data_IF_267357890754
#
_entry.id   IF_267357890754
#
_cell.length_a   1.000
_cell.length_b   1.000
_cell.length_c   1.000
_cell.angle_alpha   90.00
_cell.angle_beta   90.00
_cell.angle_gamma   90.00
#
_symmetry.space_group_name_H-M   'P 1'
#
loop_
_entity.id
_entity.type
_entity.pdbx_description
1 polymer ?
#
# COMPACT_ATOMS: atom_id res chain seq x y z
N UNK A 1 -6.05 14.34 17.98
CA UNK A 1 -6.13 14.03 16.59
C UNK A 1 -5.26 12.26 16.32
N UNK A 2 -6.94 11.55 15.45
CA UNK A 2 -6.20 9.84 15.03
C UNK A 2 -4.92 10.20 13.89
N UNK A 3 -3.50 9.41 13.98
CA UNK A 3 -2.74 9.51 13.56
C UNK A 3 -3.41 8.66 11.96
N UNK A 4 -2.83 9.41 10.72
CA UNK A 4 -3.14 8.49 9.62
C UNK A 4 -2.02 7.59 8.93
N UNK A 5 -1.87 6.45 8.32
CA UNK A 5 -1.52 5.94 7.55
C UNK A 5 -1.62 5.02 6.19
N UNK A 6 -0.82 5.03 5.39
CA UNK A 6 -0.50 4.07 4.27
C UNK A 6 0.52 3.33 4.65
N UNK A 7 -0.31 2.32 4.45
CA UNK A 7 0.87 1.04 4.50
C UNK A 7 0.98 -0.05 3.21
N UNK A 8 2.01 -0.72 2.87
CA UNK A 8 2.81 -1.50 1.87
C UNK A 8 2.61 -3.25 2.70
N UNK A 9 1.83 -3.76 1.77
CA UNK A 9 1.44 -5.12 1.39
C UNK A 9 2.07 -5.77 0.31
N UNK A 10 2.89 -7.32 0.45
CA UNK A 10 3.03 -7.75 -0.82
C UNK A 10 2.61 -9.23 -0.63
N UNK A 11 2.64 -9.66 -1.89
CA UNK A 11 2.43 -11.35 -1.89
C UNK A 11 3.42 -11.90 -1.60
N UNK A 12 3.61 -13.75 -1.15
CA UNK A 12 4.83 -13.70 -0.59
C UNK A 12 5.84 -14.37 -1.79
N UNK A 13 5.03 -14.48 -3.11
CA UNK A 13 5.73 -14.95 -4.13
C UNK A 13 6.22 -13.66 -4.42
N UNK A 14 6.30 -12.24 -4.28
CA UNK A 14 7.06 -11.23 -5.22
C UNK A 14 5.64 -10.47 -6.32
N UNK A 15 4.68 -11.13 -6.53
CA UNK A 15 4.36 -10.21 -8.28
C UNK A 15 3.28 -9.78 -7.96
N UNK A 16 3.04 -9.06 -6.67
CA UNK A 16 1.75 -8.12 -6.70
C UNK A 16 2.00 -7.52 -4.97
N UNK A 17 1.60 -6.48 -5.27
CA UNK A 17 1.60 -5.31 -4.25
C UNK A 17 -0.11 -4.50 -3.76
N UNK A 18 0.13 -4.32 -2.53
CA UNK A 18 -1.11 -2.99 -2.10
C UNK A 18 -0.83 -1.90 -1.21
N UNK A 19 -0.98 -0.84 -1.84
CA UNK A 19 -1.20 0.22 -0.94
C UNK A 19 -2.12 0.03 -0.34
N UNK A 20 -2.58 0.41 0.98
CA UNK A 20 -3.42 0.68 2.01
C UNK A 20 -3.75 1.67 2.92
N UNK A 21 -4.44 2.07 3.08
CA UNK A 21 -5.10 3.09 4.21
C UNK A 21 -5.46 2.63 6.00
N UNK A 22 -4.68 2.89 6.88
CA UNK A 22 -5.00 2.80 8.03
C UNK A 22 -4.83 3.92 8.88
N UNK A 23 -5.70 3.50 10.40
CA UNK A 23 -5.42 4.28 11.36
C UNK A 23 -4.26 3.56 12.69
N UNK A 24 -4.40 2.41 12.53
CA UNK A 24 -3.77 1.65 13.58
C UNK A 24 -3.06 -0.07 12.62
N UNK A 25 -1.59 0.51 11.83
CA UNK A 25 -0.74 0.11 10.97
C UNK A 25 -0.50 -1.61 12.27
N UNK A 26 -0.31 -1.18 13.29
CA UNK A 26 -0.17 -2.48 14.06
C UNK A 26 -0.68 -3.52 14.53
N UNK A 27 -1.87 -3.19 14.61
CA UNK A 27 -3.22 -3.93 14.38
C UNK A 27 -2.98 -5.11 12.88
N UNK A 28 -3.10 -4.20 12.18
CA UNK A 28 -3.30 -4.28 10.58
C UNK A 28 -2.28 -5.05 10.11
N UNK A 29 -0.88 -5.22 10.27
CA UNK A 29 0.38 -5.80 10.58
C UNK A 29 0.02 -7.43 10.82
N UNK A 30 -0.84 -7.32 12.29
CA UNK A 30 -1.32 -8.48 13.10
C UNK A 30 -2.20 -9.07 12.12
N UNK A 31 -3.16 -8.45 11.61
CA UNK A 31 -4.30 -9.11 10.61
C UNK A 31 -3.70 -9.30 9.57
N UNK A 32 -2.75 -8.90 9.07
CA UNK A 32 -2.02 -10.04 7.56
C UNK A 32 -1.20 -11.07 7.81
N UNK A 33 -0.28 -10.88 9.36
CA UNK A 33 0.33 -12.11 9.90
C UNK A 33 -0.56 -13.37 9.92
N UNK A 34 -2.22 -13.03 10.51
CA UNK A 34 -2.78 -13.97 11.19
C UNK A 34 -3.67 -14.60 10.20
N UNK A 35 -4.25 -14.03 9.22
CA UNK A 35 -5.70 -14.14 8.39
C UNK A 35 -5.01 -13.89 7.12
N UNK A 36 -3.91 -13.57 6.44
CA UNK A 36 -3.80 -13.42 5.04
C UNK A 36 -2.19 -13.71 5.05
N UNK A 37 -2.27 -15.33 5.24
CA UNK A 37 -1.10 -15.97 4.59
C UNK A 37 -0.14 -16.10 3.74
N UNK A 38 -0.67 -15.28 2.91
CA UNK A 38 -0.45 -15.14 1.53
C UNK A 38 0.25 -14.26 1.25
N UNK A 39 0.14 -13.02 2.46
CA UNK A 39 0.32 -11.70 2.00
C UNK A 39 1.62 -11.82 2.91
N UNK A 40 3.23 -10.63 2.87
CA UNK A 40 3.78 -9.99 3.57
C UNK A 40 3.33 -8.66 4.16
N UNK A 41 3.43 -8.06 5.06
CA UNK A 41 3.23 -6.65 5.52
C UNK A 41 4.52 -6.26 5.69
N UNK A 42 4.82 -5.21 5.04
CA UNK A 42 6.43 -4.53 4.42
C UNK A 42 6.54 -3.39 5.76
N UNK A 43 6.18 -2.64 5.74
CA UNK A 43 6.24 -0.91 6.51
C UNK A 43 4.77 -0.07 6.59
N UNK A 44 4.94 0.76 7.11
CA UNK A 44 4.17 2.13 6.71
C UNK A 44 4.26 3.48 6.70
N UNK A 45 3.62 4.56 6.39
CA UNK A 45 4.22 5.63 6.62
C UNK A 45 2.97 6.71 7.00
N UNK A 46 3.10 7.29 8.19
CA UNK A 46 1.68 8.38 8.40
C UNK A 46 2.22 9.68 7.16
N UNK A 47 0.42 9.84 7.37
CA UNK A 47 0.26 11.00 6.36
C UNK A 47 -0.79 12.00 6.88
N UNK A 48 -0.99 12.87 5.89
CA UNK A 48 -1.72 13.58 6.52
C UNK A 48 -3.50 13.19 6.28
N UNK A 49 -4.34 12.73 5.56
CA UNK A 49 -5.45 12.53 4.75
C UNK A 49 -5.16 10.96 4.27
N UNK A 50 -6.48 10.36 4.26
CA UNK A 50 -7.06 9.03 3.50
C UNK A 50 -7.19 9.18 2.13
N UNK A 51 -7.50 10.45 1.76
CA UNK A 51 -7.00 10.94 0.56
C UNK A 51 -5.62 10.49 -0.34
N UNK A 52 -4.57 10.38 0.23
CA UNK A 52 -3.39 10.49 -0.19
C UNK A 52 -3.36 8.80 -0.45
N UNK A 53 -4.16 7.85 -0.26
CA UNK A 53 -3.73 6.56 -0.54
C UNK A 53 -4.27 6.65 -2.07
N UNK A 54 -5.45 7.40 -2.42
CA UNK A 54 -6.01 7.18 -3.81
C UNK A 54 -5.06 8.28 -4.51
N UNK A 55 -4.15 9.36 -4.48
CA UNK A 55 -2.97 9.63 -5.03
C UNK A 55 -2.06 9.02 -5.47
N UNK A 56 -1.32 7.97 -4.62
CA UNK A 56 -0.87 7.28 -4.42
C UNK A 56 -0.87 6.28 -5.82
N UNK A 57 -2.30 5.78 -5.49
CA UNK A 57 -2.78 4.94 -6.43
C UNK A 57 -3.01 5.69 -8.14
N UNK A 58 -3.01 6.40 -7.98
CA UNK A 58 -3.36 7.52 -9.48
C UNK A 58 -1.64 7.42 -9.83
N UNK A 59 -0.73 7.67 -8.94
CA UNK A 59 0.74 8.02 -9.67
C UNK A 59 1.31 6.49 -9.91
N UNK A 60 1.09 5.58 -9.24
CA UNK A 60 1.41 4.08 -9.93
C UNK A 60 0.66 4.07 -11.18
N UNK A 61 -0.50 4.49 -11.29
CA UNK A 61 -1.13 3.96 -12.88
C UNK A 61 -0.82 4.89 -13.71
N UNK A 62 0.09 6.23 -13.57
CA UNK A 62 0.63 7.15 -14.21
C UNK A 62 2.00 6.28 -14.73
N UNK A 63 2.87 5.98 -13.57
CA UNK A 63 3.84 4.77 -14.04
C UNK A 63 3.56 3.39 -14.55
N UNK A 64 2.76 2.96 -15.08
CA UNK A 64 2.12 2.13 -15.96
C UNK A 64 1.89 0.78 -14.77
N UNK A 65 2.07 0.94 -13.81
CA UNK A 65 1.46 -0.06 -12.95
C UNK A 65 0.03 -0.58 -13.48
N UNK A 66 0.10 -1.80 -12.98
CA UNK A 66 -1.34 -2.77 -13.52
C UNK A 66 -2.05 -3.00 -12.52
N UNK A 67 -3.71 -2.72 -12.46
CA UNK A 67 -4.49 -3.07 -11.45
C UNK A 67 -4.45 -4.51 -11.47
N UNK A 68 -4.30 -5.33 -10.62
CA UNK A 68 -4.42 -6.79 -10.29
C UNK A 68 -6.80 -7.01 -9.98
N UNK A 69 -6.92 -7.82 -10.95
CA UNK A 69 -8.52 -8.23 -10.61
C UNK A 69 -8.01 -9.14 -9.83
N UNK A 70 -8.37 -9.28 -8.42
CA UNK A 70 -8.26 -9.78 -7.04
C UNK A 70 -9.78 -10.26 -6.56
N UNK A 71 -10.18 -10.98 -6.97
CA UNK A 71 -11.84 -11.20 -6.31
C UNK A 71 -12.47 -10.22 -6.04
N UNK A 72 -12.77 -9.29 -6.93
CA UNK A 72 -13.67 -8.40 -6.66
C UNK A 72 -12.93 -6.71 -6.32
N UNK A 73 -11.71 -7.00 -6.02
CA UNK A 73 -10.83 -6.22 -4.92
C UNK A 73 -10.06 -5.40 -5.78
N UNK A 74 -10.18 -4.19 -6.15
CA UNK A 74 -9.29 -3.51 -7.14
C UNK A 74 -7.95 -2.58 -6.32
N UNK A 75 -8.06 -2.55 -5.18
CA UNK A 75 -6.61 -2.17 -4.43
C UNK A 75 -5.22 -2.66 -4.85
N UNK A 76 -5.06 -4.07 -5.50
CA UNK A 76 -3.72 -4.68 -6.10
C UNK A 76 -3.28 -4.12 -6.86
N UNK A 77 -1.88 -3.74 -7.05
CA UNK A 77 -0.85 -3.33 -8.23
C UNK A 77 0.05 -4.90 -8.96
N UNK A 78 -0.21 -5.05 -10.01
CA UNK A 78 0.70 -6.16 -11.01
C UNK A 78 1.95 -6.03 -10.46
N UNK A 79 3.03 -6.65 -10.41
CA UNK A 79 4.50 -6.48 -10.04
C UNK A 79 4.97 -6.08 -8.32
N UNK A 80 6.16 -5.41 -8.38
CA UNK A 80 6.58 -5.36 -6.94
C UNK A 80 7.11 -3.96 -6.70
N UNK A 81 7.12 -3.60 -5.37
CA UNK A 81 7.87 -2.54 -4.97
C UNK A 81 8.38 -2.66 -3.80
N UNK A 82 9.71 -2.17 -3.22
CA UNK A 82 10.32 -2.31 -2.03
C UNK A 82 9.78 -0.67 -1.05
N UNK A 83 10.29 -1.04 -0.05
CA UNK A 83 10.11 -0.37 1.31
C UNK A 83 10.30 1.10 0.72
N UNK A 84 11.48 1.27 -0.10
CA UNK A 84 12.36 3.11 -0.16
C UNK A 84 10.64 2.88 -1.23
N UNK A 85 10.75 2.71 -2.48
CA UNK A 85 10.32 3.12 -3.37
C UNK A 85 8.88 3.61 -2.80
N UNK A 86 8.26 2.73 -2.32
CA UNK A 86 6.63 3.35 -1.29
C UNK A 86 6.88 4.24 -0.50
N UNK A 87 8.23 4.82 0.32
CA UNK A 87 8.37 5.65 0.33
C UNK A 87 8.60 7.40 -0.01
N UNK A 88 9.38 7.04 -0.95
CA UNK A 88 9.95 8.05 -1.88
C UNK A 88 8.48 8.17 -2.94
N UNK A 89 7.37 7.24 -3.47
CA UNK A 89 6.19 7.88 -3.89
C UNK A 89 5.39 8.28 -3.10
N UNK A 90 5.20 7.76 -1.28
CA UNK A 90 4.43 8.85 -0.70
C UNK A 90 5.05 10.49 -0.33
N UNK A 91 6.15 10.43 -0.56
CA UNK A 91 7.07 11.97 -0.45
C UNK A 91 6.80 12.53 -1.69
N UNK A 92 6.69 11.73 -2.81
CA UNK A 92 6.34 12.66 -4.23
C UNK A 92 4.95 13.17 -4.33
N UNK A 93 3.78 12.25 -3.87
CA UNK A 93 2.43 13.17 -3.28
C UNK A 93 2.23 13.63 -2.73
N UNK A 94 3.31 14.04 -1.46
CA UNK A 94 2.82 15.49 -0.41
C UNK A 94 3.83 16.05 -0.98
N UNK A 95 4.55 16.07 -1.63
CA UNK A 95 5.63 17.76 -2.32
C UNK A 95 5.29 18.30 -3.55
N UNK A 96 3.85 17.56 -4.22
CA UNK A 96 3.28 17.25 -5.44
C UNK A 96 2.32 17.89 -5.53
#
# INVERSE_FOLDING_TARGET
MKREYLYLVRSKNNDKFKIGYTINPRSRAKNYQTHSLDVEFIGYKEIPDKKYEKLCHYELLKRQYKKCVTQGKTEWFEGHINLKEFLDLIQSVING
#
